data_IF_538663957648
#
_entry.id   IF_538663957648
#
_cell.length_a   1.000
_cell.length_b   1.000
_cell.length_c   1.000
_cell.angle_alpha   90.00
_cell.angle_beta   90.00
_cell.angle_gamma   90.00
#
_symmetry.space_group_name_H-M   'P 1'
#
loop_
_entity.id
_entity.type
_entity.pdbx_description
1 polymer ?
#
# COMPACT_ATOMS: atom_id res chain seq x y z
N UNK A 1 6.13 7.07 -33.62
CA UNK A 1 4.57 5.97 -33.75
C UNK A 1 4.70 5.08 -35.09
N UNK A 2 4.25 3.96 -34.59
CA UNK A 2 4.13 2.91 -35.89
C UNK A 2 3.01 2.18 -35.82
N UNK A 3 2.33 2.00 -36.55
CA UNK A 3 1.16 1.45 -36.78
C UNK A 3 1.34 0.16 -37.88
N UNK A 4 0.82 -1.06 -37.42
CA UNK A 4 1.08 -2.39 -37.51
C UNK A 4 -0.38 -2.73 -38.15
N UNK A 5 0.11 -4.26 -39.07
CA UNK A 5 -0.84 -4.79 -39.68
C UNK A 5 -1.89 -4.38 -40.87
N UNK A 6 -1.05 -2.97 -41.89
CA UNK A 6 -1.98 -2.56 -42.65
C UNK A 6 -1.48 -3.38 -43.91
N UNK A 7 -2.85 -3.29 -44.88
CA UNK A 7 -2.88 -4.09 -46.09
C UNK A 7 -3.82 -5.50 -45.91
N UNK A 8 -4.00 -5.59 -44.04
CA UNK A 8 -4.12 -6.95 -43.91
C UNK A 8 -5.73 -6.58 -43.15
N UNK A 9 -5.26 -6.60 -41.66
CA UNK A 9 -6.56 -6.31 -40.56
C UNK A 9 -6.26 -4.63 -40.56
N UNK A 10 -5.81 -3.97 -40.66
CA UNK A 10 -5.72 -2.84 -40.50
C UNK A 10 -6.09 -1.59 -42.01
N UNK A 11 -6.82 -0.58 -41.63
CA UNK A 11 -7.49 0.47 -42.28
C UNK A 11 -5.72 1.28 -42.88
N UNK A 12 -5.88 1.69 -43.99
CA UNK A 12 -4.77 2.19 -44.49
C UNK A 12 -5.27 3.48 -44.31
N UNK A 13 -4.21 4.21 -43.72
CA UNK A 13 -4.28 5.56 -42.76
C UNK A 13 -3.81 6.84 -44.50
N UNK A 14 -4.74 7.67 -43.82
CA UNK A 14 -4.46 9.07 -45.61
C UNK A 14 -3.76 9.49 -44.98
N UNK A 15 -3.02 9.75 -43.90
CA UNK A 15 -1.79 10.58 -43.92
C UNK A 15 -0.36 9.56 -44.48
N UNK A 16 0.31 10.07 -45.59
CA UNK A 16 1.88 9.41 -46.08
C UNK A 16 2.36 9.24 -44.55
N UNK A 17 3.15 8.05 -44.20
CA UNK A 17 4.06 7.15 -43.36
C UNK A 17 5.33 8.15 -43.48
N UNK A 18 6.31 8.54 -42.57
CA UNK A 18 7.54 8.72 -43.00
C UNK A 18 8.50 7.28 -43.63
N UNK A 19 7.77 5.78 -43.11
CA UNK A 19 8.57 4.73 -43.45
C UNK A 19 7.25 3.53 -43.84
N UNK A 20 7.41 2.98 -45.03
CA UNK A 20 6.68 1.64 -44.88
C UNK A 20 7.59 0.44 -44.89
N UNK A 21 7.26 -0.27 -44.44
CA UNK A 21 8.38 -1.97 -44.57
C UNK A 21 7.03 -2.81 -44.45
N UNK A 22 7.53 -3.66 -45.05
CA UNK A 22 7.01 -4.96 -45.17
C UNK A 22 6.93 -5.99 -44.75
N UNK A 23 6.29 -6.76 -43.48
CA UNK A 23 6.55 -7.75 -42.22
C UNK A 23 6.48 -9.27 -43.23
N UNK A 24 5.73 -9.13 -44.29
CA UNK A 24 5.00 -10.51 -45.07
C UNK A 24 4.60 -10.02 -46.16
N UNK A 25 3.70 -10.93 -46.87
CA UNK A 25 3.48 -10.38 -48.70
C UNK A 25 2.18 -9.83 -48.51
N UNK A 26 1.72 -8.95 -49.08
CA UNK A 26 0.93 -7.75 -48.64
C UNK A 26 0.47 -7.22 -47.11
N UNK A 27 1.46 -7.60 -46.15
CA UNK A 27 1.27 -6.98 -44.67
C UNK A 27 2.25 -5.33 -44.35
N UNK A 28 1.91 -4.80 -44.14
CA UNK A 28 2.92 -3.52 -43.42
C UNK A 28 2.60 -2.57 -42.30
N UNK A 29 3.95 -2.46 -42.04
CA UNK A 29 4.51 -1.30 -40.60
C UNK A 29 4.71 -0.73 -41.16
N UNK A 30 4.14 0.50 -40.91
CA UNK A 30 3.87 2.11 -41.58
C UNK A 30 4.47 2.72 -39.66
N UNK A 31 5.59 3.70 -40.09
CA UNK A 31 6.26 5.00 -39.34
C UNK A 31 5.88 5.97 -39.64
N UNK A 32 5.68 6.97 -38.32
CA UNK A 32 5.75 8.29 -38.51
C UNK A 32 6.73 8.62 -37.60
N UNK A 33 7.57 9.54 -37.93
CA UNK A 33 8.39 10.18 -37.03
C UNK A 33 7.92 11.31 -36.55
N UNK A 34 8.39 11.74 -35.28
CA UNK A 34 7.70 12.92 -34.78
C UNK A 34 8.72 14.23 -34.66
N UNK A 35 8.02 15.42 -35.20
CA UNK A 35 8.47 16.73 -35.17
C UNK A 35 8.67 17.17 -34.18
N UNK A 36 7.94 16.92 -32.95
CA UNK A 36 8.62 16.97 -31.39
C UNK A 36 8.19 15.52 -30.44
N UNK A 37 8.85 15.19 -29.79
CA UNK A 37 8.81 14.29 -29.49
C UNK A 37 7.86 14.45 -28.57
N UNK A 38 6.56 13.38 -27.92
CA UNK A 38 5.56 13.79 -27.27
C UNK A 38 6.10 12.65 -25.79
N UNK A 39 4.98 13.02 -25.09
CA UNK A 39 5.11 12.72 -23.88
C UNK A 39 4.71 11.46 -23.16
N UNK A 40 4.94 9.96 -22.98
CA UNK A 40 4.76 8.94 -23.09
C UNK A 40 3.44 9.01 -22.88
N UNK A 41 1.99 9.41 -22.14
CA UNK A 41 0.57 10.02 -21.66
C UNK A 41 0.46 10.07 -22.92
N UNK A 42 0.56 11.72 -23.69
CA UNK A 42 0.14 11.54 -24.96
C UNK A 42 0.32 10.53 -26.30
N UNK A 43 1.61 9.95 -26.27
CA UNK A 43 1.78 8.81 -27.01
C UNK A 43 0.71 7.74 -26.88
N UNK A 44 0.34 7.45 -25.72
CA UNK A 44 -0.54 6.47 -25.21
C UNK A 44 -1.99 6.37 -25.53
N UNK A 45 -2.01 7.81 -25.08
CA UNK A 45 -3.70 8.41 -25.33
C UNK A 45 -3.48 8.10 -26.98
N UNK A 46 -2.90 8.69 -27.80
CA UNK A 46 -3.25 8.86 -29.17
C UNK A 46 -3.46 7.51 -29.74
N UNK A 47 -2.19 6.39 -29.61
CA UNK A 47 -2.28 5.33 -30.00
C UNK A 47 -3.22 4.34 -30.08
N UNK A 48 -4.48 4.36 -28.85
CA UNK A 48 -5.27 3.84 -28.15
C UNK A 48 -6.48 4.45 -29.09
N UNK A 49 -6.72 5.58 -29.38
CA UNK A 49 -7.35 6.27 -29.78
C UNK A 49 -7.58 5.85 -31.80
N UNK A 50 -6.13 5.83 -32.55
CA UNK A 50 -6.24 5.10 -33.81
C UNK A 50 -6.20 3.75 -33.99
N UNK A 51 -5.65 3.19 -32.83
CA UNK A 51 -6.17 1.63 -32.52
C UNK A 51 -7.48 1.21 -32.52
N UNK A 52 -8.28 1.87 -31.39
CA UNK A 52 -10.02 2.13 -31.74
C UNK A 52 -10.58 2.25 -33.00
N UNK A 53 -9.76 3.30 -33.93
CA UNK A 53 -10.51 3.83 -35.27
C UNK A 53 -10.38 2.73 -36.42
N UNK A 54 -8.94 1.79 -36.02
CA UNK A 54 -8.93 0.48 -36.68
C UNK A 54 -7.89 0.96 -37.46
N UNK A 55 -7.02 1.64 -37.50
CA UNK A 55 -5.88 2.23 -38.23
C UNK A 55 -4.13 1.28 -37.44
N UNK A 56 -4.57 0.35 -36.80
CA UNK A 56 -3.37 -0.51 -36.17
C UNK A 56 -3.93 -1.63 -35.23
N UNK A 57 -3.18 -2.53 -35.30
CA UNK A 57 -3.67 -3.81 -34.73
C UNK A 57 -3.75 -3.45 -33.13
N UNK A 58 -4.70 -3.36 -32.26
CA UNK A 58 -5.12 -3.39 -30.72
C UNK A 58 -4.11 -3.81 -30.22
N UNK A 59 -3.34 -4.72 -30.23
CA UNK A 59 -2.53 -5.95 -29.57
C UNK A 59 -0.95 -4.98 -29.71
N UNK A 60 -1.26 -3.79 -30.92
CA UNK A 60 0.15 -3.00 -30.90
C UNK A 60 0.09 -1.48 -30.26
N UNK A 61 -0.36 -1.38 -29.43
CA UNK A 61 -1.22 0.06 -28.89
C UNK A 61 -0.34 0.57 -27.70
N UNK A 62 0.66 0.26 -27.65
CA UNK A 62 1.77 0.60 -26.29
C UNK A 62 2.82 1.56 -27.03
N UNK A 63 3.48 2.40 -26.40
CA UNK A 63 4.66 3.53 -26.75
C UNK A 63 6.50 2.81 -27.30
N UNK A 64 6.08 1.69 -26.73
CA UNK A 64 7.65 0.95 -26.80
C UNK A 64 7.47 -0.32 -27.57
N UNK A 65 6.71 -0.27 -28.80
CA UNK A 65 6.50 -1.47 -29.76
C UNK A 65 7.63 -1.33 -30.66
N UNK A 66 8.17 -3.05 -30.46
CA UNK A 66 9.39 -3.15 -31.41
C UNK A 66 8.69 -3.23 -33.03
N UNK A 67 9.29 -2.84 -34.17
CA UNK A 67 9.08 -2.58 -35.30
C UNK A 67 10.21 -3.64 -35.87
N UNK A 68 9.71 -4.13 -37.18
CA UNK A 68 10.94 -5.07 -37.80
C UNK A 68 11.53 -3.90 -38.86
N UNK A 69 13.15 -4.65 -38.79
CA UNK A 69 14.11 -4.11 -39.70
C UNK A 69 14.11 -4.87 -40.99
N UNK A 70 14.67 -3.92 -41.44
CA UNK A 70 15.23 -4.19 -43.00
C UNK A 70 16.05 -5.38 -43.43
N UNK A 71 15.61 -6.22 -43.90
CA UNK A 71 15.91 -7.91 -44.17
C UNK A 71 16.10 -8.55 -43.05
N UNK A 72 15.23 -8.93 -42.26
CA UNK A 72 14.82 -9.28 -40.54
C UNK A 72 14.08 -10.41 -41.30
N UNK A 73 14.02 -12.10 -41.33
CA UNK A 73 13.87 -12.89 -41.21
C UNK A 73 12.61 -12.88 -40.25
N UNK A 74 11.07 -13.19 -40.95
CA UNK A 74 10.21 -13.59 -40.25
C UNK A 74 10.04 -15.13 -40.28
N UNK A 75 10.41 -15.44 -39.23
CA UNK A 75 10.40 -16.90 -38.63
C UNK A 75 9.12 -17.48 -38.73
N UNK A 76 7.89 -17.01 -39.21
CA UNK A 76 6.42 -18.00 -39.49
C UNK A 76 6.35 -18.41 -40.63
N UNK A 77 7.18 -17.51 -41.71
CA UNK A 77 6.83 -17.67 -43.15
C UNK A 77 8.11 -17.59 -43.56
N UNK A 78 9.10 -17.24 -43.68
CA UNK A 78 10.23 -17.24 -44.00
C UNK A 78 10.86 -15.63 -44.54
N UNK A 79 9.76 -14.97 -44.72
CA UNK A 79 9.44 -13.82 -45.74
C UNK A 79 10.78 -13.05 -44.79
N UNK A 80 11.51 -11.82 -45.73
CA UNK A 80 12.69 -11.05 -45.49
C UNK A 80 11.95 -9.76 -45.64
N UNK A 81 12.08 -9.27 -44.41
CA UNK A 81 10.72 -7.78 -44.09
C UNK A 81 11.62 -6.72 -45.38
N UNK A 82 10.84 -6.22 -46.09
CA UNK A 82 11.61 -5.11 -47.11
C UNK A 82 11.22 -3.94 -46.44
N UNK A 83 11.95 -2.70 -46.66
CA UNK A 83 12.10 -0.96 -46.71
C UNK A 83 11.07 -0.70 -47.79
N UNK A 84 10.16 -0.72 -48.26
CA UNK A 84 9.47 -0.16 -49.52
C UNK A 84 9.36 1.31 -49.22
N UNK A 85 9.31 2.07 -48.94
CA UNK A 85 9.50 3.18 -48.93
C UNK A 85 9.67 4.00 -47.31
N UNK A 86 10.63 4.98 -47.83
CA UNK A 86 11.26 6.05 -47.09
C UNK A 86 11.65 7.17 -47.31
N UNK A 87 11.00 8.10 -46.82
CA UNK A 87 10.92 9.28 -46.56
C UNK A 87 11.70 10.17 -45.54
N UNK A 88 13.25 10.35 -45.26
CA UNK A 88 13.34 11.00 -44.43
C UNK A 88 12.99 12.33 -44.17
N UNK A 89 12.92 13.68 -43.05
CA UNK A 89 12.24 14.68 -42.98
C UNK A 89 11.22 14.62 -42.80
N UNK A 90 10.18 13.75 -43.28
CA UNK A 90 9.00 13.22 -42.96
C UNK A 90 8.43 13.62 -42.03
N UNK A 91 8.20 14.55 -40.94
CA UNK A 91 7.75 14.38 -39.73
C UNK A 91 6.61 14.91 -39.15
N UNK A 92 6.13 15.08 -38.29
CA UNK A 92 4.62 15.11 -37.48
C UNK A 92 4.68 15.41 -36.45
N UNK A 93 3.55 16.17 -35.98
CA UNK A 93 3.44 16.34 -34.60
C UNK A 93 2.12 14.98 -33.94
N UNK A 94 1.86 14.44 -33.31
CA UNK A 94 0.89 13.85 -32.29
C UNK A 94 -0.54 14.39 -32.89
N UNK A 95 -0.59 15.87 -32.70
CA UNK A 95 -2.51 16.32 -33.25
C UNK A 95 -2.26 16.17 -35.07
N UNK A 96 -1.28 16.72 -35.65
CA UNK A 96 -1.47 16.71 -36.80
C UNK A 96 -1.92 14.68 -37.64
N UNK A 97 -1.14 13.94 -36.58
CA UNK A 97 -1.60 12.12 -36.94
C UNK A 97 -2.56 12.37 -36.78
N UNK A 98 -3.34 12.47 -35.58
CA UNK A 98 -4.85 12.64 -34.93
C UNK A 98 -5.45 13.07 -35.72
N UNK A 99 -5.69 14.59 -36.21
CA UNK A 99 -6.59 14.80 -36.89
C UNK A 99 -6.38 13.92 -38.50
N UNK A 100 -5.46 14.31 -39.07
CA UNK A 100 -5.52 13.30 -40.04
C UNK A 100 -6.02 12.16 -40.70
N UNK A 101 -5.63 11.63 -39.30
CA UNK A 101 -6.94 10.14 -39.11
C UNK A 101 -8.45 10.20 -38.26
N UNK A 102 -8.45 11.09 -38.34
CA UNK A 102 -9.93 11.77 -37.81
C UNK A 102 -10.18 11.06 -36.07
N UNK A 103 -8.83 10.76 -35.72
CA UNK A 103 -9.38 10.38 -34.06
C UNK A 103 -9.00 11.67 -32.76
N UNK A 104 -9.61 11.24 -31.76
CA UNK A 104 -9.97 12.33 -30.27
C UNK A 104 -9.05 11.42 -29.73
N UNK A 105 -7.54 11.56 -29.16
CA UNK A 105 -7.20 10.87 -28.35
C UNK A 105 -7.68 11.61 -26.55
N UNK A 106 -8.07 10.02 -25.84
CA UNK A 106 -7.74 10.83 -24.03
C UNK A 106 -7.38 11.42 -23.57
N UNK A 107 -7.26 11.98 -22.09
CA UNK A 107 -6.46 12.64 -21.60
C UNK A 107 -5.40 12.11 -21.15
N UNK A 108 -4.04 12.46 -21.81
CA UNK A 108 -3.33 11.95 -21.00
C UNK A 108 -2.53 11.39 -19.98
N UNK A 109 -2.07 10.39 -19.53
CA UNK A 109 -1.84 9.80 -18.25
C UNK A 109 -0.63 10.65 -18.10
N UNK A 110 -0.64 11.25 -16.85
CA UNK A 110 0.69 12.03 -15.85
C UNK A 110 1.03 11.59 -15.14
N UNK A 111 0.40 9.79 -14.94
CA UNK A 111 1.00 9.63 -13.58
C UNK A 111 2.47 8.76 -13.99
N UNK A 112 3.48 9.91 -12.82
CA UNK A 112 4.56 9.83 -12.90
C UNK A 112 5.17 8.83 -11.75
N UNK A 113 5.28 7.22 -12.01
CA UNK A 113 6.32 6.54 -10.82
C UNK A 113 7.28 8.12 -10.46
N UNK A 114 7.23 8.14 -9.20
CA UNK A 114 8.36 9.34 -8.76
C UNK A 114 9.27 8.27 -7.50
N UNK A 115 10.21 8.13 -7.60
CA UNK A 115 11.08 7.59 -6.99
C UNK A 115 11.21 8.04 -5.23
N UNK A 116 10.68 7.82 -4.31
CA UNK A 116 10.71 8.21 -2.99
C UNK A 116 12.13 7.82 -2.69
N UNK A 117 13.49 9.20 -3.03
CA UNK A 117 15.06 9.16 -2.43
C UNK A 117 15.14 9.60 -1.06
N UNK A 118 15.18 8.75 -0.55
CA UNK A 118 15.69 9.09 1.39
C UNK A 118 17.01 10.08 1.37
N UNK A 119 17.33 10.95 1.29
CA UNK A 119 18.28 12.27 1.61
C UNK A 119 19.29 11.94 2.78
N UNK A 120 20.50 11.69 2.78
CA UNK A 120 21.08 11.54 3.84
C UNK A 120 20.92 13.10 4.37
N UNK A 121 21.03 12.96 5.97
CA UNK A 121 20.68 14.49 7.03
C UNK A 121 21.75 14.68 6.97
N UNK A 122 23.48 14.22 7.31
CA UNK A 122 24.51 14.78 7.81
C UNK A 122 24.72 14.03 8.89
N UNK A 123 23.90 13.32 9.38
CA UNK A 123 24.36 12.86 11.43
C UNK A 123 24.78 11.45 11.35
N UNK A 124 25.00 10.78 10.19
CA UNK A 124 25.66 9.41 9.95
C UNK A 124 27.11 9.37 11.04
N UNK A 125 26.79 8.60 12.35
CA UNK A 125 27.57 8.68 13.26
C UNK A 125 28.92 7.84 12.86
N UNK A 126 28.58 6.78 11.76
CA UNK A 126 30.07 6.06 10.98
C UNK A 126 30.70 6.68 10.50
N UNK A 127 30.22 7.51 9.36
CA UNK A 127 30.90 8.64 8.92
C UNK A 127 31.69 9.81 10.02
N UNK A 128 30.55 10.35 10.54
CA UNK A 128 31.69 11.16 11.63
C UNK A 128 33.23 10.46 12.18
N UNK A 129 32.58 9.45 12.65
CA UNK A 129 34.05 8.38 13.54
C UNK A 129 34.88 8.19 12.15
N UNK A 130 34.56 7.73 11.24
CA UNK A 130 35.76 7.46 9.72
C UNK A 130 36.32 9.07 9.89
N UNK A 131 35.93 10.06 9.57
CA UNK A 131 36.34 11.52 9.53
C UNK A 131 37.13 12.27 10.97
N UNK A 132 36.65 11.56 11.96
CA UNK A 132 37.77 11.55 13.07
C UNK A 132 38.93 11.09 13.48
N UNK A 133 38.79 9.67 12.81
CA UNK A 133 40.07 9.00 12.29
C UNK A 133 40.89 9.08 11.38
N UNK A 134 40.92 10.46 10.39
CA UNK A 134 41.46 11.16 9.37
C UNK A 134 41.42 9.50 8.18
N UNK A 135 40.30 8.64 8.18
CA UNK A 135 40.52 8.18 6.93
C UNK A 135 39.29 8.36 5.91
N UNK A 136 38.43 9.97 6.11
CA UNK A 136 38.03 10.20 4.44
C UNK A 136 38.95 10.85 3.65
N UNK A 137 38.67 10.02 2.75
CA UNK A 137 39.34 10.28 1.42
C UNK A 137 38.51 11.26 0.71
N UNK A 138 37.57 11.54 0.46
CA UNK A 138 37.11 11.90 -0.78
C UNK A 138 35.33 12.37 -0.11
N UNK A 139 34.92 13.53 -0.43
CA UNK A 139 33.49 13.90 0.01
C UNK A 139 32.39 13.23 -0.69
N UNK A 140 31.23 12.96 -0.26
CA UNK A 140 30.24 12.77 -1.12
C UNK A 140 29.97 12.80 -2.49
N UNK A 141 29.83 11.90 -3.54
CA UNK A 141 29.27 11.83 -4.73
C UNK A 141 28.36 12.53 -4.73
N UNK A 142 27.39 12.80 -5.99
CA UNK A 142 25.80 12.77 -6.27
C UNK A 142 24.80 11.96 -5.76
N UNK A 143 25.48 10.79 -5.57
CA UNK A 143 25.17 9.38 -5.01
C UNK A 143 24.89 9.11 -4.20
N UNK A 144 25.79 9.63 -2.93
CA UNK A 144 26.01 9.95 -1.42
C UNK A 144 26.95 8.31 -1.02
N UNK A 145 28.07 8.59 -2.20
CA UNK A 145 29.09 8.00 -1.71
C UNK A 145 30.22 8.65 -1.40
N UNK A 146 30.73 8.32 0.14
CA UNK A 146 32.04 8.84 0.29
C UNK A 146 33.60 8.36 0.21
N UNK A 147 34.40 8.78 -0.49
CA UNK A 147 36.03 7.95 -0.73
C UNK A 147 36.11 7.75 0.85
N UNK A 148 36.52 6.08 2.06
CA UNK A 148 37.13 5.69 2.95
C UNK A 148 37.76 5.01 2.77
N UNK A 149 39.33 4.81 3.97
CA UNK A 149 40.19 4.22 3.94
C UNK A 149 39.34 2.81 4.04
N UNK A 150 39.75 1.39 2.95
CA UNK A 150 39.46 0.27 3.02
C UNK A 150 40.01 -0.16 4.50
N UNK A 151 39.40 -1.28 4.76
CA UNK A 151 40.22 -1.73 6.21
C UNK A 151 40.90 -3.18 5.67
N UNK A 152 41.07 -3.26 4.45
CA UNK A 152 42.24 -3.83 3.95
C UNK A 152 43.08 -3.24 2.76
N UNK A 153 43.08 -2.32 2.74
CA UNK A 153 43.92 -0.97 1.95
C UNK A 153 45.59 -1.77 1.78
N UNK A 154 46.11 -2.37 2.67
CA UNK A 154 47.66 -3.30 2.90
C UNK A 154 47.82 -4.42 1.92
N UNK A 155 46.81 -4.71 1.25
CA UNK A 155 46.56 -5.95 0.02
C UNK A 155 46.14 -5.56 -1.20
N UNK A 156 45.76 -4.15 -1.35
CA UNK A 156 45.52 -3.21 -2.64
C UNK A 156 47.18 -3.23 -3.50
N UNK A 157 46.94 -3.96 -4.50
CA UNK A 157 48.39 -4.38 -5.39
C UNK A 157 48.24 -2.97 -6.08
N UNK A 158 47.43 -2.02 -6.33
CA UNK A 158 47.83 -0.84 -7.31
C UNK A 158 47.94 0.12 -6.10
N UNK A 159 48.15 0.43 -5.18
CA UNK A 159 48.43 1.28 -3.63
C UNK A 159 47.37 2.21 -3.72
N UNK A 160 46.15 2.10 -4.40
CA UNK A 160 45.16 3.06 -3.59
C UNK A 160 44.07 2.36 -2.86
N UNK A 161 44.29 2.55 -1.80
CA UNK A 161 43.61 2.59 -0.60
C UNK A 161 42.01 2.81 -0.33
N UNK A 162 41.40 3.22 -1.52
CA UNK A 162 39.80 3.58 -1.12
C UNK A 162 38.89 2.40 -1.42
N UNK A 163 38.34 2.64 -0.81
CA UNK A 163 36.82 2.05 -0.46
C UNK A 163 35.67 3.25 -0.51
N UNK A 164 34.34 2.77 -0.69
CA UNK A 164 33.33 3.67 -0.56
C UNK A 164 32.00 3.18 0.26
N UNK A 165 31.91 4.40 0.89
CA UNK A 165 30.95 3.70 1.94
C UNK A 165 29.74 5.35 1.92
N UNK A 166 28.42 4.61 1.72
CA UNK A 166 27.18 5.02 1.52
C UNK A 166 26.20 5.29 2.96
N UNK A 167 26.46 6.42 3.46
CA UNK A 167 25.37 7.00 4.58
C UNK A 167 23.71 6.63 5.01
N UNK A 168 23.29 6.65 3.76
CA UNK A 168 21.83 6.67 4.10
C UNK A 168 21.62 5.09 4.23
N UNK A 169 22.85 4.21 3.77
CA UNK A 169 22.04 2.59 4.16
C UNK A 169 23.05 2.42 4.57
N UNK A 170 24.22 2.28 5.31
CA UNK A 170 25.45 2.40 5.54
C UNK A 170 25.89 0.93 4.39
N UNK A 171 26.02 1.39 3.57
CA UNK A 171 26.25 0.58 2.75
C UNK A 171 27.75 0.55 2.50
N UNK A 172 29.08 -0.17 2.34
CA UNK A 172 30.13 -0.25 2.10
C UNK A 172 30.21 -1.04 0.77
N UNK A 173 31.42 -0.95 0.21
CA UNK A 173 32.00 -1.70 -1.46
C UNK A 173 33.46 -1.32 -1.67
N UNK A 174 34.60 -2.13 -1.80
CA UNK A 174 35.46 -2.10 -2.18
C UNK A 174 35.43 -2.44 -3.64
N UNK A 175 36.28 -1.78 -4.69
CA UNK A 175 36.41 -1.99 -6.30
C UNK A 175 37.63 -3.14 -6.52
N UNK A 176 38.07 -3.75 -5.60
CA UNK A 176 39.77 -4.77 -5.74
C UNK A 176 38.92 -6.34 -5.51
N UNK A 177 39.12 -6.52 -6.32
CA UNK A 177 38.65 -8.33 -6.67
C UNK A 177 39.12 -8.78 -5.22
N UNK A 178 39.97 -8.82 -4.62
CA UNK A 178 39.91 -9.83 -3.80
C UNK A 178 39.30 -9.16 -2.02
N UNK A 179 38.57 -8.09 -2.10
CA UNK A 179 38.11 -7.22 -1.68
C UNK A 179 36.36 -7.03 -1.21
N UNK A 180 36.06 -7.94 -2.81
CA UNK A 180 34.66 -7.72 -3.18
C UNK A 180 34.14 -8.65 -2.28
N UNK A 181 34.80 -10.28 -2.22
CA UNK A 181 34.31 -11.28 -1.14
C UNK A 181 34.40 -11.42 -0.08
N UNK A 182 34.99 -10.44 0.87
CA UNK A 182 34.99 -10.75 2.34
C UNK A 182 34.58 -9.50 3.14
N UNK A 183 34.46 -8.01 1.92
CA UNK A 183 34.45 -7.08 2.61
C UNK A 183 33.34 -6.39 1.82
N UNK A 184 32.18 -7.09 2.40
CA UNK A 184 31.03 -6.35 2.35
C UNK A 184 30.59 -5.29 3.30
N UNK A 185 29.20 -4.85 3.26
CA UNK A 185 28.63 -3.87 4.02
C UNK A 185 28.65 -4.24 5.45
N UNK A 186 28.01 -5.63 5.66
CA UNK A 186 27.93 -6.13 7.16
C UNK A 186 29.57 -6.81 7.85
N UNK A 187 30.33 -6.99 6.87
CA UNK A 187 31.53 -7.14 7.33
C UNK A 187 32.14 -6.06 8.03
N UNK A 188 32.73 -4.58 6.56
CA UNK A 188 32.83 -3.07 6.99
C UNK A 188 31.89 -2.63 8.86
N UNK A 189 30.60 -2.89 8.75
CA UNK A 189 30.07 -2.16 10.00
C UNK A 189 30.79 -3.08 11.20
N UNK A 190 30.80 -4.20 11.65
CA UNK A 190 31.57 -5.14 11.85
C UNK A 190 33.30 -4.94 12.29
N UNK A 191 33.71 -4.35 11.41
CA UNK A 191 35.00 -3.86 11.74
C UNK A 191 34.96 -2.63 12.63
N UNK A 192 34.27 -1.37 11.84
CA UNK A 192 33.91 -0.56 12.76
C UNK A 192 33.23 -0.84 14.63
N UNK A 193 32.78 -1.85 14.58
CA UNK A 193 32.77 -2.26 15.98
C UNK A 193 33.72 -2.32 16.92
N UNK A 194 34.39 -3.53 16.00
CA UNK A 194 35.38 -3.85 16.28
C UNK A 194 36.51 -3.09 16.75
N UNK A 195 36.66 -1.92 15.76
CA UNK A 195 37.78 -0.77 16.18
C UNK A 195 37.21 0.23 17.13
N UNK A 196 36.12 0.18 17.84
CA UNK A 196 35.71 1.29 18.87
C UNK A 196 34.54 1.88 18.37
N UNK A 197 34.09 2.00 16.96
CA UNK A 197 33.12 3.13 16.53
C UNK A 197 31.86 2.43 16.77
N UNK A 198 30.89 2.98 15.98
CA UNK A 198 29.32 3.07 16.37
C UNK A 198 28.98 1.49 16.14
N UNK A 199 28.16 0.85 16.82
CA UNK A 199 27.51 -0.62 16.41
C UNK A 199 26.36 -0.47 15.95
N UNK A 200 26.31 -0.92 14.48
CA UNK A 200 25.39 -0.46 13.35
C UNK A 200 25.41 -1.83 12.54
N UNK A 201 23.93 -2.03 12.27
CA UNK A 201 23.91 -3.23 10.64
C UNK A 201 23.55 -2.21 9.46
N UNK A 202 24.04 -2.93 8.53
CA UNK A 202 23.10 -2.77 6.90
C UNK A 202 21.78 -2.67 6.92
N UNK A 203 21.76 -1.22 6.38
CA UNK A 203 20.39 -1.05 5.80
C UNK A 203 20.11 0.68 6.36
N UNK A 204 18.82 0.93 5.65
CA UNK A 204 18.37 1.81 5.26
C UNK A 204 18.57 2.68 7.37
N UNK A 205 19.13 3.97 7.41
CA UNK A 205 18.89 4.91 9.06
C UNK A 205 17.38 5.32 9.16
N UNK A 206 17.61 4.47 10.44
CA UNK A 206 15.61 4.00 11.04
C UNK A 206 14.98 6.00 10.76
N UNK A 207 16.25 6.39 11.40
CA UNK A 207 15.63 8.29 11.83
C UNK A 207 15.34 8.50 10.21
N UNK A 208 16.12 8.43 9.11
CA UNK A 208 16.02 9.17 7.78
C UNK A 208 14.35 8.36 7.62
N UNK A 209 14.35 6.74 7.59
CA UNK A 209 12.94 6.17 7.51
C UNK A 209 11.79 7.02 8.01
N UNK A 210 11.80 7.04 9.32
CA UNK A 210 11.13 8.00 10.42
C UNK A 210 10.10 9.14 9.57
N UNK A 211 11.52 10.04 9.19
CA UNK A 211 11.37 11.45 8.71
C UNK A 211 10.30 11.14 7.51
N UNK A 212 10.73 10.66 6.86
CA UNK A 212 9.66 10.26 5.06
C UNK A 212 8.61 9.72 5.71
N UNK A 213 8.46 8.93 6.26
CA UNK A 213 7.45 8.33 7.13
C UNK A 213 6.64 9.51 6.80
N UNK A 214 6.98 10.17 8.13
CA UNK A 214 6.17 11.10 9.14
C UNK A 214 5.45 12.20 7.46
N UNK A 215 6.64 12.67 6.89
CA UNK A 215 6.24 13.57 6.02
C UNK A 215 5.65 12.59 4.98
N UNK A 216 5.17 11.92 4.22
CA UNK A 216 4.12 11.01 3.77
C UNK A 216 2.76 11.27 4.31
N UNK A 217 2.75 10.29 5.63
CA UNK A 217 2.16 10.12 6.48
C UNK A 217 0.77 12.03 6.58
N UNK A 218 2.08 12.77 6.67
CA UNK A 218 1.13 14.28 6.84
C UNK A 218 0.14 14.72 5.57
N UNK A 219 0.92 14.10 4.19
CA UNK A 219 0.18 14.32 3.13
C UNK A 219 -0.75 13.52 2.89
N UNK A 220 -0.85 11.93 3.28
CA UNK A 220 -2.03 11.13 3.43
C UNK A 220 -2.69 11.81 4.50
N UNK A 221 -2.90 12.43 5.49
CA UNK A 221 -3.99 12.84 6.12
C UNK A 221 -5.12 13.40 5.32
N UNK A 222 -6.32 13.25 6.23
CA UNK A 222 -7.28 13.06 5.61
C UNK A 222 -7.48 14.59 5.48
N UNK A 223 -8.31 15.06 4.12
CA UNK A 223 -8.67 16.74 4.18
C UNK A 223 -10.19 16.34 3.55
N UNK A 224 -10.59 18.03 3.61
CA UNK A 224 -11.98 17.94 3.56
C UNK A 224 -12.53 17.54 2.71
N UNK A 225 -11.68 17.43 1.05
CA UNK A 225 -12.62 16.73 0.02
C UNK A 225 -12.23 14.83 0.47
N UNK A 226 -11.21 14.25 0.91
CA UNK A 226 -11.55 12.95 1.37
C UNK A 226 -11.41 12.65 3.07
N UNK A 227 -12.18 12.77 3.97
CA UNK A 227 -12.48 12.75 5.31
C UNK A 227 -12.52 11.45 6.20
N UNK A 228 -11.88 11.08 6.56
CA UNK A 228 -11.94 9.79 7.09
C UNK A 228 -12.66 9.21 8.11
N UNK A 229 -13.54 9.14 7.38
CA UNK A 229 -14.95 9.05 7.67
C UNK A 229 -15.09 6.68 7.28
N UNK A 230 -13.64 6.42 6.96
CA UNK A 230 -13.50 4.85 6.90
C UNK A 230 -12.83 5.12 8.52
N UNK A 231 -12.29 5.39 8.97
CA UNK A 231 -11.58 5.35 10.52
C UNK A 231 -12.93 4.94 11.86
N UNK A 232 -13.57 6.18 11.59
CA UNK A 232 -14.85 5.96 12.57
C UNK A 232 -15.87 4.65 12.37
N UNK A 233 -15.79 4.90 11.52
CA UNK A 233 -16.88 3.47 10.93
C UNK A 233 -16.06 2.19 10.81
N UNK A 234 -14.91 2.03 11.01
CA UNK A 234 -13.42 0.65 11.40
C UNK A 234 -13.90 0.83 12.97
N UNK A 235 -13.57 1.86 13.47
CA UNK A 235 -13.86 1.99 14.98
C UNK A 235 -14.89 1.51 15.40
N UNK A 236 -16.14 1.99 14.79
CA UNK A 236 -17.50 1.12 15.37
C UNK A 236 -17.39 0.02 15.09
N UNK A 237 -17.25 -0.23 14.04
CA UNK A 237 -16.62 -1.64 13.46
C UNK A 237 -16.29 -2.81 14.63
N UNK A 238 -14.53 -1.95 15.04
CA UNK A 238 -14.30 -2.87 15.97
C UNK A 238 -14.49 -2.67 17.07
N UNK A 239 -15.19 -1.58 17.58
CA UNK A 239 -16.01 -1.66 19.05
C UNK A 239 -17.12 -2.35 18.99
N UNK A 240 -18.08 -2.73 17.96
CA UNK A 240 -18.90 -3.82 17.94
C UNK A 240 -17.80 -5.54 18.18
N UNK A 241 -16.81 -5.71 17.65
CA UNK A 241 -16.00 -6.97 17.58
C UNK A 241 -15.38 -6.89 18.67
N UNK A 242 -16.25 -7.84 19.24
CA UNK A 242 -15.30 -8.14 20.97
C UNK A 242 -13.71 -8.36 21.21
N UNK A 243 -13.57 -9.33 19.75
CA UNK A 243 -12.22 -9.61 20.17
C UNK A 243 -10.99 -8.31 19.74
N UNK A 244 -11.32 -7.54 19.40
CA UNK A 244 -10.40 -6.24 18.74
C UNK A 244 -10.35 -5.02 20.41
N UNK A 245 -10.98 -5.73 21.32
CA UNK A 245 -10.85 -4.43 21.99
C UNK A 245 -9.16 -4.20 23.02
N UNK A 246 -8.67 -3.06 23.23
CA UNK A 246 -7.88 -2.84 23.94
C UNK A 246 -7.97 -3.33 25.53
N UNK A 247 -7.07 -3.23 26.44
CA UNK A 247 -7.20 -4.17 27.64
C UNK A 247 -7.46 -3.08 28.39
N UNK A 248 -7.63 -1.57 28.19
CA UNK A 248 -8.10 -0.37 28.80
C UNK A 248 -9.47 -0.13 29.04
N UNK A 249 -10.22 -0.64 27.53
CA UNK A 249 -11.71 -1.08 27.46
C UNK A 249 -12.51 -1.45 28.31
N UNK A 250 -11.77 -2.86 28.41
CA UNK A 250 -12.97 -3.78 29.07
C UNK A 250 -13.60 -3.27 30.05
N UNK A 251 -12.82 -2.79 30.73
CA UNK A 251 -14.15 -2.05 32.36
C UNK A 251 -15.12 -1.49 32.14
N UNK A 252 -15.15 -0.37 30.79
CA UNK A 252 -16.25 -0.16 30.89
C UNK A 252 -17.05 -0.98 29.81
N UNK A 253 -16.81 -1.76 29.35
CA UNK A 253 -17.76 -2.68 28.47
C UNK A 253 -18.25 -3.66 28.68
N UNK A 254 -17.43 -4.68 29.37
CA UNK A 254 -17.72 -5.65 30.58
C UNK A 254 -18.12 -5.14 31.93
N UNK A 255 -19.09 -6.12 32.53
CA UNK A 255 -19.53 -6.11 34.49
C UNK A 255 -19.63 -7.86 34.65
N UNK A 256 -18.52 -7.77 35.60
CA UNK A 256 -18.39 -9.05 36.07
C UNK A 256 -19.89 -9.79 36.62
N UNK A 257 -20.09 -10.95 36.47
CA UNK A 257 -21.30 -11.34 36.96
C UNK A 257 -21.03 -12.68 37.75
N UNK A 258 -21.91 -12.62 39.59
CA UNK A 258 -21.19 -13.20 40.49
C UNK A 258 -22.02 -14.77 40.07
N UNK A 259 -23.47 -14.69 39.41
CA UNK A 259 -23.97 -16.24 39.81
C UNK A 259 -23.35 -17.05 38.69
N UNK A 260 -22.63 -17.00 37.64
CA UNK A 260 -21.96 -17.55 36.93
C UNK A 260 -20.66 -17.59 36.24
N UNK A 261 -20.03 -16.75 37.02
CA UNK A 261 -18.74 -16.48 36.97
C UNK A 261 -18.25 -16.34 35.37
N UNK A 262 -19.23 -15.25 35.24
CA UNK A 262 -18.85 -14.83 33.71
C UNK A 262 -19.16 -13.40 33.60
N UNK A 263 -18.97 -12.65 32.36
CA UNK A 263 -18.81 -11.18 31.97
C UNK A 263 -19.83 -11.10 31.04
N UNK A 264 -20.51 -9.95 31.49
CA UNK A 264 -21.93 -9.11 30.41
C UNK A 264 -21.20 -8.13 29.91
N UNK A 265 -21.39 -8.30 28.42
CA UNK A 265 -21.14 -7.10 27.49
C UNK A 265 -22.54 -6.34 27.54
N UNK A 266 -22.24 -5.26 28.18
CA UNK A 266 -23.10 -4.23 28.20
C UNK A 266 -23.14 -3.53 26.71
N UNK A 267 -22.22 -3.53 25.56
CA UNK A 267 -22.68 -2.82 24.49
C UNK A 267 -23.69 -4.44 23.75
N UNK A 268 -23.27 -5.57 23.67
CA UNK A 268 -23.90 -6.36 23.55
C UNK A 268 -25.28 -7.31 23.66
N UNK A 269 -25.24 -6.68 24.89
CA UNK A 269 -25.90 -7.68 26.21
C UNK A 269 -26.35 -8.86 25.90
N UNK A 270 -24.77 -9.71 26.31
CA UNK A 270 -24.55 -11.06 26.30
C UNK A 270 -23.79 -11.52 27.28
N UNK A 271 -23.42 -12.64 27.56
CA UNK A 271 -23.19 -12.76 28.64
C UNK A 271 -21.73 -14.11 27.80
N UNK A 272 -20.92 -13.87 28.82
CA UNK A 272 -19.24 -14.48 27.93
C UNK A 272 -18.67 -14.85 29.25
N UNK A 273 -18.89 -16.62 29.14
CA UNK A 273 -18.14 -17.57 30.27
C UNK A 273 -16.72 -17.25 30.35
N UNK A 274 -16.13 -16.87 31.47
CA UNK A 274 -14.69 -16.81 31.88
C UNK A 274 -14.12 -17.82 30.80
N UNK A 275 -13.90 -18.91 30.38
CA UNK A 275 -13.16 -19.61 29.52
C UNK A 275 -13.41 -18.98 28.32
N UNK A 276 -14.45 -18.35 27.74
CA UNK A 276 -14.65 -17.77 26.26
C UNK A 276 -13.79 -16.38 26.64
N UNK A 277 -13.67 -15.63 27.67
CA UNK A 277 -13.18 -14.22 28.09
C UNK A 277 -11.77 -14.55 27.66
N UNK A 278 -11.15 -15.46 27.80
CA UNK A 278 -10.04 -16.12 28.16
C UNK A 278 -9.12 -16.23 26.44
N UNK A 279 -10.03 -16.81 26.10
CA UNK A 279 -9.88 -17.52 24.71
C UNK A 279 -10.11 -16.08 23.46
N UNK A 280 -11.46 -15.38 23.91
CA UNK A 280 -11.34 -14.21 22.89
C UNK A 280 -9.97 -13.56 23.09
N UNK A 281 -9.21 -13.21 24.25
CA UNK A 281 -8.30 -12.04 24.70
C UNK A 281 -6.95 -12.59 25.16
N UNK A 282 -6.74 -13.94 24.41
CA UNK A 282 -5.46 -14.87 24.92
C UNK A 282 -4.23 -13.88 23.66
N UNK A 283 -4.47 -13.27 23.28
CA UNK A 283 -3.61 -12.60 22.53
C UNK A 283 -3.19 -11.06 23.10
N UNK A 284 -3.65 -11.15 23.79
CA UNK A 284 -3.31 -9.91 24.62
C UNK A 284 -2.55 -9.94 26.28
N UNK A 285 -1.28 -9.63 26.08
CA UNK A 285 -0.34 -9.50 27.12
C UNK A 285 -0.63 -9.60 28.38
N UNK A 286 -1.09 -10.11 29.08
CA UNK A 286 -1.11 -9.90 30.82
C UNK A 286 -0.45 -10.44 31.91
N UNK A 287 -0.58 -9.13 32.89
CA UNK A 287 0.44 -9.62 33.63
C UNK A 287 -0.31 -8.78 35.17
N UNK A 288 0.14 -10.10 36.26
CA UNK A 288 -0.61 -9.57 37.60
C UNK A 288 -0.55 -8.18 38.21
N UNK A 289 -1.09 -7.58 39.00
CA UNK A 289 -0.83 -6.28 39.78
C UNK A 289 -0.04 -6.81 41.10
N UNK A 290 0.07 -7.69 41.53
CA UNK A 290 1.19 -8.17 42.36
C UNK A 290 1.88 -8.39 42.20
N UNK A 291 2.65 -8.50 40.89
CA UNK A 291 4.24 -9.03 40.67
C UNK A 291 4.38 -8.44 38.80
N UNK A 292 4.80 -10.04 38.56
CA UNK A 292 5.57 -9.79 37.06
C UNK A 292 5.42 -10.96 36.23
N UNK A 293 4.19 -11.93 36.73
CA UNK A 293 3.75 -13.49 36.38
C UNK A 293 2.60 -12.70 35.19
N UNK A 294 2.63 -13.32 34.36
CA UNK A 294 2.02 -13.93 33.28
C UNK A 294 0.38 -14.04 33.90
N UNK A 295 -0.47 -13.60 33.42
CA UNK A 295 -1.78 -14.30 33.74
C UNK A 295 -2.75 -14.03 32.72
N UNK A 296 -3.86 -15.02 33.09
CA UNK A 296 -4.94 -15.07 31.67
C UNK A 296 -5.39 -13.31 32.07
N UNK A 297 -6.27 -13.25 30.75
CA UNK A 297 -7.12 -11.88 30.65
C UNK A 297 -8.37 -12.05 31.59
N UNK A 298 -9.14 -13.41 31.91
CA UNK A 298 -9.94 -12.62 33.30
C UNK A 298 -9.13 -12.67 34.19
N UNK A 299 -8.27 -13.18 34.87
CA UNK A 299 -7.26 -13.12 36.04
C UNK A 299 -6.98 -11.37 36.37
N UNK A 300 -6.19 -11.23 35.20
CA UNK A 300 -6.21 -9.27 35.03
C UNK A 300 -6.97 -8.41 34.87
N UNK A 301 -8.38 -8.52 34.71
CA UNK A 301 -9.18 -8.44 34.78
C UNK A 301 -9.59 -8.07 35.88
N UNK A 302 -10.45 -9.37 36.91
CA UNK A 302 -10.63 -9.37 38.03
C UNK A 302 -9.24 -8.40 39.04
N UNK A 303 -8.44 -8.46 39.28
CA UNK A 303 -7.66 -7.60 40.13
C UNK A 303 -7.42 -6.29 39.56
N UNK A 304 -8.08 -6.06 38.44
CA UNK A 304 -7.59 -4.49 38.19
C UNK A 304 -9.47 -3.92 38.50
N UNK A 305 -10.45 -4.67 38.12
CA UNK A 305 -12.14 -4.21 38.10
C UNK A 305 -12.28 -3.29 38.86
N UNK A 306 -12.33 -3.25 40.35
CA UNK A 306 -12.62 -2.63 41.25
C UNK A 306 -11.51 -0.71 41.12
N UNK A 307 -10.13 -1.44 40.81
CA UNK A 307 -9.48 0.31 40.76
C UNK A 307 -9.69 0.89 39.13
N UNK A 308 -10.70 0.40 38.41
CA UNK A 308 -10.82 0.96 37.24
C UNK A 308 -12.52 1.20 37.27
N UNK A 309 -13.20 0.62 38.01
CA UNK A 309 -14.54 0.83 38.26
C UNK A 309 -15.14 0.22 37.92
N UNK A 310 -15.48 -0.52 37.08
CA UNK A 310 -15.91 -1.68 36.27
C UNK A 310 -16.94 -2.33 37.48
N UNK A 311 -18.25 -2.93 36.49
CA UNK A 311 -19.31 -3.23 37.23
C UNK A 311 -19.29 -4.65 37.84
N UNK A 312 -20.20 -4.82 38.63
CA UNK A 312 -20.09 -5.82 39.25
C UNK A 312 -21.95 -6.67 39.26
N UNK A 313 -22.49 -7.65 38.80
CA UNK A 313 -23.86 -7.63 38.65
C UNK A 313 -24.22 -9.13 39.60
N UNK A 314 -25.40 -9.18 40.23
CA UNK A 314 -25.78 -10.42 40.84
C UNK A 314 -25.99 -11.63 39.76
N UNK A 315 -26.40 -11.15 38.69
CA UNK A 315 -26.94 -12.51 37.79
C UNK A 315 -26.99 -11.63 36.44
N UNK A 316 -27.92 -12.37 35.42
CA UNK A 316 -28.53 -11.59 34.12
C UNK A 316 -30.06 -12.08 34.29
N UNK A 317 -30.75 -11.23 33.50
CA UNK A 317 -32.12 -11.09 33.49
C UNK A 317 -32.96 -10.76 31.86
N UNK A 318 -34.33 -11.07 31.89
CA UNK A 318 -34.69 -10.45 30.56
C UNK A 318 -36.11 -9.48 30.79
N UNK A 319 -35.86 -8.40 31.34
CA UNK A 319 -36.61 -7.04 31.65
C UNK A 319 -37.04 -6.46 30.23
N UNK A 320 -38.11 -6.34 29.85
CA UNK A 320 -38.76 -5.49 28.22
C UNK A 320 -38.80 -4.07 28.47
N UNK A 321 -38.76 -3.48 28.03
CA UNK A 321 -38.57 -1.63 27.93
C UNK A 321 -37.64 -1.66 28.78
N UNK A 322 -36.86 -2.26 30.20
CA UNK A 322 -35.79 -1.57 30.38
C UNK A 322 -34.38 -1.68 30.29
N UNK A 323 -33.72 -0.59 30.88
CA UNK A 323 -32.15 -0.55 30.37
C UNK A 323 -31.42 -1.53 30.45
N UNK A 324 -29.92 -1.47 29.79
CA UNK A 324 -28.98 -2.36 30.02
C UNK A 324 -28.73 -3.02 31.24
N UNK A 325 -28.71 -2.47 32.50
CA UNK A 325 -28.49 -2.63 33.80
C UNK A 325 -30.24 -2.19 34.30
N UNK A 326 -30.88 -3.93 34.44
CA UNK A 326 -32.00 -4.41 35.39
C UNK A 326 -31.95 -4.51 36.82
N UNK A 327 -32.58 -3.29 37.78
CA UNK A 327 -32.95 -3.67 39.36
C UNK A 327 -33.98 -4.34 39.83
N UNK A 328 -33.62 -5.41 40.36
CA UNK A 328 -34.63 -6.40 40.58
C UNK A 328 -34.32 -6.85 42.34
N UNK A 329 -35.07 -7.11 42.91
CA UNK A 329 -34.87 -6.81 44.89
C UNK A 329 -33.60 -6.00 45.10
N UNK A 330 -33.47 -4.87 44.77
CA UNK A 330 -32.18 -4.43 45.14
C UNK A 330 -30.83 -4.83 44.76
N UNK A 331 -30.85 -6.08 43.75
CA UNK A 331 -29.52 -6.45 43.27
C UNK A 331 -29.43 -5.39 41.57
N UNK A 332 -28.38 -5.49 40.78
CA UNK A 332 -28.30 -4.95 40.05
C UNK A 332 -28.25 -6.23 38.93
N UNK A 333 -28.79 -6.04 37.77
CA UNK A 333 -28.74 -7.48 36.64
C UNK A 333 -28.53 -6.78 35.53
N UNK A 334 -27.90 -7.99 34.61
CA UNK A 334 -27.46 -7.70 33.11
C UNK A 334 -28.65 -7.80 32.31
N UNK A 335 -29.34 -6.90 31.94
CA UNK A 335 -30.53 -6.81 31.11
C UNK A 335 -30.21 -7.27 29.46
N UNK A 336 -30.65 -8.70 29.37
CA UNK A 336 -30.47 -9.64 27.83
C UNK A 336 -31.58 -8.93 26.78
N UNK A 337 -32.50 -7.91 27.05
CA UNK A 337 -33.83 -7.57 26.21
C UNK A 337 -33.01 -6.24 25.68
N UNK A 338 -33.32 -6.29 24.17
CA UNK A 338 -33.06 -5.19 23.85
C UNK A 338 -34.64 -5.09 22.31
N UNK A 339 -34.46 -3.60 22.12
CA UNK A 339 -35.71 -3.64 21.61
C UNK A 339 -34.95 -3.38 20.13
N UNK A 340 -35.64 -4.59 19.37
CA UNK A 340 -35.64 -5.16 17.66
C UNK A 340 -36.91 -4.48 17.15
N UNK A 341 -38.07 -3.70 18.00
CA UNK A 341 -39.13 -3.37 17.14
C UNK A 341 -39.03 -2.21 15.78
N UNK A 342 -39.17 -2.57 14.71
CA UNK A 342 -38.96 -1.95 13.54
C UNK A 342 -39.43 0.15 13.92
N UNK A 343 -38.77 0.74 13.57
CA UNK A 343 -39.69 2.17 13.56
C UNK A 343 -40.70 2.44 12.84
N UNK A 344 -42.03 2.15 13.30
CA UNK A 344 -43.16 2.42 13.08
C UNK A 344 -43.78 3.77 12.67
N UNK A 345 -44.02 3.82 11.42
CA UNK A 345 -44.69 4.76 10.96
C UNK A 345 -46.30 5.27 11.22
N UNK A 346 -46.89 6.41 11.14
CA UNK A 346 -48.17 6.14 11.40
C UNK A 346 -48.56 5.67 10.18
N UNK A 347 -49.58 4.37 9.58
CA UNK A 347 -49.93 4.04 8.95
C UNK A 347 -51.70 4.09 9.02
N UNK A 348 -52.20 3.72 7.74
CA UNK A 348 -53.75 3.85 7.78
C UNK A 348 -54.05 2.61 7.80
N UNK A 349 -54.84 1.66 8.95
CA UNK A 349 -54.67 0.53 9.21
C UNK A 349 -56.22 0.23 8.80
N UNK A 350 -57.14 1.18 7.68
CA UNK A 350 -58.42 0.73 7.10
C UNK A 350 -58.43 -0.46 6.46
N UNK A 351 -57.58 -0.69 5.81
CA UNK A 351 -57.37 -2.03 5.05
C UNK A 351 -57.77 -3.27 5.78
N UNK A 352 -57.01 -3.26 6.93
CA UNK A 352 -57.06 -4.11 8.20
C UNK A 352 -57.94 -4.35 8.58
N UNK A 353 -58.92 -3.08 9.16
CA UNK A 353 -60.01 -2.61 9.83
C UNK A 353 -60.92 -3.23 8.86
N UNK A 354 -61.48 -3.32 7.58
CA UNK A 354 -62.07 -3.35 6.60
C UNK A 354 -61.89 -5.14 6.38
N UNK A 355 -60.96 -5.67 6.60
CA UNK A 355 -60.68 -6.90 6.41
C UNK A 355 -61.52 -7.71 7.65
N UNK A 356 -61.06 -7.36 8.84
CA UNK A 356 -61.63 -7.68 10.16
C UNK A 356 -63.18 -7.26 9.97
N UNK A 357 -63.50 -6.34 9.69
CA UNK A 357 -65.51 -6.16 9.30
C UNK A 357 -65.98 -7.27 8.73
N UNK A 358 -65.03 -7.93 7.43
CA UNK A 358 -65.34 -9.28 6.43
C UNK A 358 -65.30 -10.49 7.37
N UNK A 359 -64.33 -10.69 8.45
CA UNK A 359 -64.32 -11.86 8.98
C UNK A 359 -65.20 -11.57 10.49
N UNK A 360 -65.68 -11.14 10.76
CA UNK A 360 -66.46 -10.97 11.97
C UNK A 360 -68.06 -10.56 11.53
N UNK A 361 -68.92 -11.62 10.90
CA UNK A 361 -70.39 -11.49 10.46
C UNK A 361 -70.92 -10.82 11.80
N UNK A 362 -71.54 -9.78 11.27
CA UNK A 362 -72.42 -8.89 11.53
C UNK A 362 -73.77 -9.41 12.44
N UNK A 363 -74.12 -9.74 13.53
CA UNK A 363 -75.51 -10.03 13.97
C UNK A 363 -76.53 -9.17 13.90
#
# INVERSE_FOLDING_TARGET
MMLDDIGTKSKTPPLPPTWIMETSPGNYQWGYAFSEQPTVGEFSAAIKAIAAAGYTDPGACNPVRNFRLPGSINQKNGFISRLVEFTPGREYSVAEICAALGVTPGVADTATVRSVGLQDDGDDDVLAWIAERGELLEQGNGEGWYGVVCPNAAEHTDGNPMGRYRPVSRAYTCFHGHCVEEWNSARYLAWVAEQGGPDHQHGLRDELLATVMAGALGKISPTAAFPDETVEIIREVNRKEMGRLEKAEWYERFAYIISDDAYFDLMERREIMRKAFNAIYAHIPCKTVHGTAKVSASVCYDENRQAKGARTLQGVTYAAGESVLATMDGAVYGNRWRDARPATAQGDASRWLEHVERLIPEQ
#
